data_IF_475680614422
#
_entry.id   IF_475680614422
#
_cell.length_a   1.000
_cell.length_b   1.000
_cell.length_c   1.000
_cell.angle_alpha   90.00
_cell.angle_beta   90.00
_cell.angle_gamma   90.00
#
_symmetry.space_group_name_H-M   'P 1'
#
loop_
_entity.id
_entity.type
_entity.pdbx_description
1 polymer ?
#
# COMPACT_ATOMS: atom_id res chain seq x y z
N UNK A 1 23.27 -33.77 23.74
CA UNK A 1 23.68 -32.22 23.23
C UNK A 1 23.71 -32.03 22.31
N UNK A 2 22.88 -31.77 20.66
CA UNK A 2 23.34 -31.50 19.81
C UNK A 2 21.90 -30.35 18.85
N UNK A 3 22.41 -29.26 18.23
CA UNK A 3 21.19 -28.71 18.41
C UNK A 3 20.68 -29.07 16.59
N UNK A 4 19.00 -28.81 16.46
CA UNK A 4 18.85 -29.42 15.40
C UNK A 4 18.14 -28.04 15.03
N UNK A 5 18.84 -27.47 13.60
CA UNK A 5 18.30 -26.78 12.60
C UNK A 5 16.68 -26.82 12.39
N UNK A 6 15.84 -25.71 12.76
CA UNK A 6 14.13 -25.68 12.48
C UNK A 6 14.35 -25.13 11.54
N UNK A 7 14.35 -25.86 10.28
CA UNK A 7 14.22 -25.76 8.88
C UNK A 7 12.53 -24.71 9.05
N UNK A 8 12.36 -23.34 8.08
CA UNK A 8 11.45 -22.58 7.77
C UNK A 8 10.62 -23.29 6.76
N UNK A 9 9.64 -23.51 7.23
CA UNK A 9 8.18 -24.72 7.19
C UNK A 9 7.25 -23.41 6.68
N UNK A 10 7.19 -22.61 5.21
CA UNK A 10 5.83 -22.12 5.16
C UNK A 10 5.47 -22.61 3.71
N UNK A 11 4.91 -23.60 3.71
CA UNK A 11 4.18 -24.50 2.43
C UNK A 11 2.71 -24.14 2.43
N UNK A 12 2.10 -23.88 1.35
CA UNK A 12 0.77 -23.42 1.05
C UNK A 12 -0.31 -22.95 1.77
N UNK A 13 -0.16 -21.50 1.32
CA UNK A 13 -1.40 -20.80 0.54
C UNK A 13 -0.55 -20.03 -1.34
N UNK A 14 -1.41 -21.45 -1.73
CA UNK A 14 -0.88 -20.26 -3.34
C UNK A 14 -1.33 -18.96 -3.90
N UNK A 15 -0.48 -18.11 -4.29
CA UNK A 15 -0.63 -16.56 -5.20
C UNK A 15 -1.33 -16.89 -6.17
N UNK A 16 -2.51 -16.05 -6.83
CA UNK A 16 -3.09 -16.60 -7.91
C UNK A 16 -2.27 -16.23 -8.82
N UNK A 17 -1.83 -16.84 -10.12
CA UNK A 17 -1.03 -16.86 -11.12
C UNK A 17 -2.15 -15.77 -11.91
N UNK A 18 -1.60 -14.38 -12.12
CA UNK A 18 -2.87 -13.69 -12.87
C UNK A 18 -2.86 -14.39 -14.26
N UNK A 19 -4.12 -14.91 -14.80
CA UNK A 19 -4.62 -15.05 -15.66
C UNK A 19 -4.42 -14.09 -17.01
N UNK A 20 -3.84 -14.21 -18.78
CA UNK A 20 -3.82 -12.97 -19.43
C UNK A 20 -5.19 -12.63 -19.48
N UNK A 21 -6.00 -11.33 -19.47
CA UNK A 21 -7.55 -10.40 -19.17
C UNK A 21 -7.76 -11.24 -20.53
N UNK A 22 -9.19 -11.71 -21.07
CA UNK A 22 -10.19 -11.75 -21.62
C UNK A 22 -9.89 -10.23 -22.65
N UNK A 23 -9.65 -10.67 -23.94
CA UNK A 23 -9.95 -9.26 -25.18
C UNK A 23 -11.52 -8.78 -24.22
N UNK A 24 -11.43 -7.65 -24.63
CA UNK A 24 -12.74 -6.59 -24.96
C UNK A 24 -13.80 -6.11 -23.00
N UNK A 25 -13.50 -5.35 -22.47
CA UNK A 25 -14.28 -4.20 -21.93
C UNK A 25 -13.33 -3.30 -21.39
N UNK A 26 -13.77 -1.96 -21.53
CA UNK A 26 -12.80 -0.96 -20.83
C UNK A 26 -13.92 -0.75 -19.36
N UNK A 27 -13.11 -1.14 -18.36
CA UNK A 27 -13.85 -0.83 -17.25
C UNK A 27 -13.18 0.71 -16.67
N UNK A 28 -14.02 0.85 -15.91
CA UNK A 28 -13.97 2.39 -15.74
C UNK A 28 -13.67 2.18 -14.05
N UNK A 29 -12.63 3.10 -13.30
CA UNK A 29 -13.28 3.42 -12.09
C UNK A 29 -14.06 3.93 -11.47
N UNK A 30 -14.89 3.44 -10.72
CA UNK A 30 -15.81 4.43 -10.16
C UNK A 30 -15.67 5.88 -9.41
N UNK A 31 -14.91 6.62 -10.35
CA UNK A 31 -14.91 8.16 -10.24
C UNK A 31 -15.08 8.35 -11.58
N UNK A 32 -15.84 8.71 -12.26
CA UNK A 32 -16.48 9.48 -13.64
C UNK A 32 -16.12 10.53 -14.36
N UNK A 33 -15.74 10.51 -15.36
CA UNK A 33 -15.62 11.24 -16.42
C UNK A 33 -15.21 12.96 -16.80
N UNK A 34 -14.57 13.21 -17.37
CA UNK A 34 -13.96 14.27 -18.71
C UNK A 34 -13.24 13.78 -19.62
N UNK A 35 -14.08 13.37 -21.30
CA UNK A 35 -13.16 13.42 -22.29
C UNK A 35 -12.45 14.21 -23.04
N UNK A 36 -11.55 14.42 -23.85
CA UNK A 36 -11.14 14.57 -25.12
C UNK A 36 -9.83 15.78 -25.53
N UNK A 37 -8.75 15.07 -26.27
CA UNK A 37 -8.49 15.04 -27.99
C UNK A 37 -6.88 16.47 -27.43
N UNK A 38 -5.72 15.64 -28.17
CA UNK A 38 -5.13 16.27 -29.23
C UNK A 38 -3.41 17.06 -28.33
N UNK A 39 -2.92 15.68 -29.29
CA UNK A 39 -1.12 16.61 -29.11
C UNK A 39 -1.26 16.71 -30.68
N UNK A 40 -0.07 17.78 -31.36
CA UNK A 40 1.22 17.28 -31.27
C UNK A 40 2.56 18.07 -31.07
N UNK A 41 3.70 17.16 -30.99
CA UNK A 41 5.28 17.58 -30.79
C UNK A 41 5.69 19.15 -30.86
N UNK A 42 7.14 19.16 -30.54
CA UNK A 42 8.72 19.39 -30.81
C UNK A 42 9.60 19.27 -29.78
N UNK A 43 10.46 18.49 -30.24
CA UNK A 43 11.98 18.88 -29.35
C UNK A 43 12.82 19.80 -30.08
N UNK A 44 13.71 20.37 -29.77
CA UNK A 44 14.87 20.24 -28.97
C UNK A 44 15.48 21.46 -27.95
N UNK A 45 16.67 21.26 -27.21
CA UNK A 45 17.65 22.01 -26.97
C UNK A 45 18.15 21.42 -25.64
N UNK A 46 20.12 21.32 -25.94
CA UNK A 46 20.75 21.03 -24.92
C UNK A 46 20.72 21.97 -24.34
N UNK A 47 20.83 21.91 -23.04
CA UNK A 47 21.56 22.85 -21.73
C UNK A 47 22.95 22.48 -21.07
N UNK A 48 23.34 22.12 -21.41
CA UNK A 48 25.22 22.26 -20.48
C UNK A 48 25.18 23.30 -19.70
N UNK A 49 24.88 22.59 -18.04
CA UNK A 49 25.30 23.52 -17.07
C UNK A 49 24.78 22.04 -15.94
N UNK A 50 26.03 21.42 -14.96
CA UNK A 50 25.52 21.44 -13.90
C UNK A 50 24.70 22.09 -12.99
N UNK A 51 23.82 21.08 -12.64
CA UNK A 51 22.66 21.65 -11.87
C UNK A 51 23.46 22.13 -10.71
N UNK A 52 23.54 23.22 -9.98
CA UNK A 52 23.43 23.39 -8.64
C UNK A 52 22.89 22.46 -7.80
N UNK A 53 23.55 22.56 -6.73
CA UNK A 53 22.96 21.60 -5.76
C UNK A 53 21.68 22.39 -5.22
N UNK A 54 20.39 21.78 -5.90
CA UNK A 54 18.83 22.72 -5.61
C UNK A 54 18.68 23.05 -4.08
N UNK A 55 18.53 23.79 -2.92
CA UNK A 55 18.46 23.97 -2.52
C UNK A 55 17.37 23.39 -1.56
N UNK A 56 17.48 22.76 -0.42
CA UNK A 56 16.50 21.71 -0.23
C UNK A 56 15.37 22.13 0.70
N UNK A 57 14.63 22.76 -0.54
CA UNK A 57 13.02 23.37 -0.53
C UNK A 57 12.75 22.15 0.28
N UNK A 58 12.05 22.19 1.58
CA UNK A 58 10.87 21.50 2.09
C UNK A 58 9.36 21.07 1.74
N UNK A 59 9.40 19.92 1.11
CA UNK A 59 8.26 19.35 0.21
C UNK A 59 6.80 19.54 1.04
N UNK A 60 6.54 20.04 0.59
CA UNK A 60 5.03 19.86 1.19
C UNK A 60 4.41 18.86 1.87
N UNK A 61 3.80 18.32 3.06
CA UNK A 61 3.86 16.59 3.36
C UNK A 61 2.70 16.59 2.38
N UNK A 62 2.44 14.79 1.93
CA UNK A 62 1.17 14.60 0.70
C UNK A 62 0.11 14.75 1.12
N UNK A 63 -1.13 15.19 0.42
CA UNK A 63 -2.60 15.06 0.91
C UNK A 63 -2.81 13.05 1.26
N UNK A 64 -3.38 13.20 2.08
CA UNK A 64 -3.60 11.63 2.64
C UNK A 64 -5.32 11.58 3.34
N UNK A 65 -6.27 10.70 2.36
CA UNK A 65 -7.26 10.93 2.40
C UNK A 65 -7.86 9.46 2.96
N UNK A 66 -8.36 9.47 4.24
CA UNK A 66 -8.42 8.27 5.01
C UNK A 66 -10.11 8.42 4.94
N UNK A 67 -10.50 7.00 4.48
CA UNK A 67 -12.10 6.57 4.84
C UNK A 67 -12.21 5.43 5.51
N UNK A 68 -12.83 5.20 7.13
CA UNK A 68 -13.18 4.34 7.83
C UNK A 68 -14.74 3.97 7.22
N UNK A 69 -14.63 3.13 6.81
CA UNK A 69 -15.79 1.92 6.71
C UNK A 69 -16.30 1.30 7.37
N UNK A 70 -15.12 1.03 8.17
CA UNK A 70 -15.33 -0.44 9.34
C UNK A 70 -16.24 0.19 10.62
N UNK A 71 -17.05 -0.12 11.11
CA UNK A 71 -17.32 0.97 12.61
C UNK A 71 -16.68 0.31 13.83
N UNK A 72 -16.32 -0.91 13.36
CA UNK A 72 -15.60 -1.47 14.82
C UNK A 72 -14.12 -1.31 14.91
N UNK A 73 -13.73 -0.48 13.49
CA UNK A 73 -12.42 0.15 13.65
C UNK A 73 -12.35 1.59 14.61
N UNK A 74 -11.52 1.44 15.30
CA UNK A 74 -11.18 3.46 15.97
C UNK A 74 -9.84 3.41 14.86
N UNK A 75 -9.97 4.87 14.02
CA UNK A 75 -8.84 5.15 13.19
C UNK A 75 -8.30 6.51 14.20
N UNK A 76 -7.17 6.56 14.61
CA UNK A 76 -6.59 7.48 14.51
C UNK A 76 -6.49 8.56 13.45
N UNK A 77 -6.68 9.42 13.04
CA UNK A 77 -6.82 9.65 11.86
C UNK A 77 -5.29 10.85 11.33
N UNK A 78 -4.70 11.42 12.76
CA UNK A 78 -3.65 11.95 12.39
C UNK A 78 -2.20 10.78 12.16
N UNK A 79 -2.69 9.98 13.62
CA UNK A 79 -1.02 9.27 13.78
C UNK A 79 -1.04 8.14 12.40
N UNK A 80 -2.30 7.94 11.78
CA UNK A 80 -2.34 7.32 10.13
C UNK A 80 -1.74 7.97 9.52
N UNK A 81 -2.03 9.04 9.10
CA UNK A 81 -1.83 10.20 8.15
C UNK A 81 -0.02 10.20 8.79
N UNK A 82 0.33 10.37 9.66
CA UNK A 82 1.92 10.79 10.00
C UNK A 82 2.80 9.27 9.87
N UNK A 83 2.32 8.17 9.32
CA UNK A 83 2.82 6.43 9.03
C UNK A 83 3.25 7.06 7.66
N UNK A 84 2.02 8.10 6.65
CA UNK A 84 3.14 7.69 5.34
C UNK A 84 3.87 9.07 5.11
N UNK A 85 3.93 9.74 5.89
CA UNK A 85 4.90 11.39 5.79
C UNK A 85 6.15 10.96 6.35
N UNK A 86 5.91 9.76 7.62
CA UNK A 86 7.62 9.28 7.41
C UNK A 86 7.80 8.95 7.04
N UNK A 87 7.18 7.50 6.00
CA UNK A 87 7.35 6.66 4.44
C UNK A 87 7.94 7.46 3.68
N UNK A 88 7.58 8.69 3.49
CA UNK A 88 7.76 9.36 2.41
C UNK A 88 9.24 10.50 2.41
N UNK A 89 9.60 10.34 3.78
CA UNK A 89 10.54 11.33 4.29
C UNK A 89 12.02 10.57 4.42
N UNK A 90 11.42 9.08 4.45
CA UNK A 90 12.75 8.36 4.55
C UNK A 90 13.01 8.18 2.94
N UNK A 91 12.94 8.31 1.98
CA UNK A 91 12.60 8.50 0.56
C UNK A 91 13.59 7.59 -0.05
N UNK A 92 13.25 6.35 0.81
CA UNK A 92 14.21 4.61 0.29
C UNK A 92 13.04 4.21 -0.56
N UNK A 93 11.87 4.55 -0.94
CA UNK A 93 10.60 3.86 -2.12
C UNK A 93 10.07 5.15 -2.73
N UNK A 94 10.21 5.14 -3.95
CA UNK A 94 9.74 6.21 -4.74
C UNK A 94 8.02 5.96 -5.48
N UNK A 95 7.41 6.52 -4.61
CA UNK A 95 6.16 6.10 -4.67
C UNK A 95 5.30 7.15 -5.34
N UNK A 96 4.42 7.17 -6.26
CA UNK A 96 4.08 8.48 -7.20
C UNK A 96 3.66 9.42 -6.65
N UNK A 97 4.03 11.00 -7.20
CA UNK A 97 3.58 12.28 -6.26
C UNK A 97 1.39 12.07 -6.78
N UNK A 98 1.24 13.16 -5.69
CA UNK A 98 -0.21 13.27 -5.54
C UNK A 98 -0.90 12.88 -4.23
N UNK A 99 -1.73 13.10 -4.14
CA UNK A 99 -3.24 12.50 -3.56
C UNK A 99 -3.59 11.13 -2.97
N UNK A 100 -3.10 10.52 -1.70
CA UNK A 100 -3.21 9.25 -1.13
C UNK A 100 -4.77 8.98 -0.70
N UNK A 101 -5.27 7.43 -1.44
CA UNK A 101 -6.37 7.26 -0.58
C UNK A 101 -6.36 6.37 -0.02
N UNK A 102 -7.02 5.84 1.41
CA UNK A 102 -6.48 4.98 2.26
C UNK A 102 -8.05 4.60 2.72
N UNK A 103 -8.80 3.15 2.27
CA UNK A 103 -9.90 2.60 3.14
C UNK A 103 -9.59 1.98 3.83
N UNK A 104 -9.98 1.79 5.19
CA UNK A 104 -10.42 0.66 5.93
C UNK A 104 -12.31 0.29 5.47
N UNK A 105 -12.03 -1.30 5.07
CA UNK A 105 -13.04 -1.61 4.80
C UNK A 105 -13.60 -2.95 5.78
N UNK A 106 -15.13 -3.36 5.16
CA UNK A 106 -15.44 -4.79 6.42
C UNK A 106 -15.02 -5.74 5.25
N UNK A 107 -15.54 -6.77 6.12
CA UNK A 107 -15.40 -8.38 5.60
C UNK A 107 -16.07 -8.61 4.24
N UNK A 108 -17.04 -7.92 4.11
CA UNK A 108 -17.61 -7.96 3.07
C UNK A 108 -17.81 -7.16 1.70
N UNK A 109 -17.24 -5.78 2.12
CA UNK A 109 -16.70 -5.20 1.21
C UNK A 109 -15.21 -5.37 0.99
N UNK A 110 -14.52 -6.09 1.70
CA UNK A 110 -12.87 -6.30 0.87
C UNK A 110 -13.66 -7.77 0.09
N UNK A 111 -14.06 -8.90 0.52
CA UNK A 111 -14.03 -10.06 -0.21
C UNK A 111 -14.84 -9.87 -1.81
N UNK A 112 -16.01 -8.66 -1.88
CA UNK A 112 -16.52 -8.01 -3.06
C UNK A 112 -15.37 -7.63 -4.11
N UNK A 113 -14.68 -6.36 -3.55
CA UNK A 113 -13.61 -5.78 -3.65
C UNK A 113 -12.35 -6.68 -4.36
N UNK A 114 -12.42 -7.58 -3.94
CA UNK A 114 -10.92 -9.07 -4.43
C UNK A 114 -11.90 -9.34 -5.25
N UNK A 115 -13.04 -9.87 -5.37
CA UNK A 115 -13.95 -10.46 -6.34
C UNK A 115 -14.26 -9.85 -7.35
N UNK A 116 -13.92 -8.32 -7.46
CA UNK A 116 -14.92 -7.58 -9.00
C UNK A 116 -13.17 -7.46 -9.22
N UNK A 117 -11.92 -6.82 -8.62
CA UNK A 117 -11.01 -6.66 -9.85
C UNK A 117 -9.77 -8.13 -9.27
N UNK A 118 -9.81 -8.96 -9.35
CA UNK A 118 -8.75 -9.80 -9.05
C UNK A 118 -9.35 -11.41 -9.03
N UNK A 119 -10.74 -11.50 -9.25
CA UNK A 119 -11.54 -12.77 -9.50
C UNK A 119 -11.25 -13.68 -8.31
N UNK A 120 -11.04 -13.34 -6.63
CA UNK A 120 -10.92 -13.86 -5.75
C UNK A 120 -11.90 -13.58 -4.65
N UNK A 121 -12.54 -14.15 -4.32
CA UNK A 121 -13.57 -13.52 -3.09
C UNK A 121 -13.19 -14.09 -1.65
N UNK A 122 -12.10 -14.56 -1.99
CA UNK A 122 -11.52 -14.58 -0.41
C UNK A 122 -11.09 -13.61 0.29
N UNK A 123 -11.01 -13.41 1.64
CA UNK A 123 -10.49 -12.42 2.37
C UNK A 123 -9.55 -11.55 2.05
N UNK A 124 -8.58 -11.04 2.13
CA UNK A 124 -7.36 -11.07 2.05
C UNK A 124 -6.95 -8.96 2.53
N UNK A 125 -5.91 -9.02 2.89
CA UNK A 125 -5.52 -8.19 4.04
C UNK A 125 -5.70 -6.73 3.88
N UNK A 126 -5.19 -6.71 1.94
CA UNK A 126 -4.88 -5.31 1.53
C UNK A 126 -4.96 -5.48 0.16
N UNK A 127 -5.35 -4.20 -0.65
CA UNK A 127 -6.02 -4.18 -1.89
C UNK A 127 -5.27 -3.11 -2.36
N UNK A 128 -4.15 -2.99 -3.52
CA UNK A 128 -3.51 -1.49 -3.92
C UNK A 128 -4.18 -1.55 -5.44
N UNK A 129 -4.40 -0.07 -5.68
CA UNK A 129 -4.60 0.59 -7.05
C UNK A 129 -3.72 1.51 -7.37
N UNK A 130 -3.36 1.45 -8.31
CA UNK A 130 -2.34 2.41 -9.04
C UNK A 130 -3.02 3.62 -9.22
N UNK A 131 -1.98 4.46 -8.81
CA UNK A 131 -2.40 6.27 -9.04
C UNK A 131 -2.56 6.26 -10.48
N UNK A 132 -2.97 7.91 -11.07
CA UNK A 132 -2.65 8.61 -12.20
C UNK A 132 -1.79 10.13 -11.73
N UNK A 133 -0.78 9.59 -11.84
CA UNK A 133 0.36 11.12 -10.79
C UNK A 133 -0.15 12.20 -12.06
N UNK A 134 -0.48 12.49 -13.31
CA UNK A 134 -1.04 12.84 -13.93
C UNK A 134 -1.91 13.87 -13.83
N UNK A 135 -2.98 13.17 -13.53
CA UNK A 135 -4.24 13.44 -12.41
C UNK A 135 -3.73 13.76 -10.68
N UNK A 136 -2.84 14.07 -10.45
CA UNK A 136 -2.36 14.14 -9.09
C UNK A 136 -2.72 13.41 -8.29
N UNK A 137 -2.81 12.28 -8.74
CA UNK A 137 -3.47 10.63 -7.54
C UNK A 137 -2.02 9.82 -7.15
N UNK A 138 -1.80 9.92 -6.20
CA UNK A 138 -0.38 8.57 -6.19
C UNK A 138 -1.26 6.96 -6.09
N UNK A 139 -2.35 6.93 -5.72
CA UNK A 139 -3.17 5.66 -5.72
C UNK A 139 -3.95 5.44 -4.22
N UNK A 140 -4.28 4.30 -4.22
CA UNK A 140 -5.58 4.07 -3.09
C UNK A 140 -5.15 2.63 -3.00
N UNK A 141 -5.29 2.83 -1.30
CA UNK A 141 -5.12 1.49 -0.31
C UNK A 141 -6.24 0.97 0.45
N UNK A 142 -6.79 -0.11 0.03
CA UNK A 142 -7.73 -1.00 0.71
C UNK A 142 -7.50 -1.57 1.56
N UNK A 143 -7.41 -1.37 3.49
CA UNK A 143 -7.00 -2.47 4.39
C UNK A 143 -8.45 -3.19 5.23
N UNK A 144 -8.45 -4.56 5.31
CA UNK A 144 -9.45 -5.29 5.50
C UNK A 144 -8.81 -5.24 7.15
N UNK A 145 -9.41 -4.32 8.70
CA UNK A 145 -9.15 -4.43 10.15
C UNK A 145 -9.38 -5.80 10.40
N UNK A 146 -10.50 -6.48 10.23
CA UNK A 146 -11.04 -7.80 10.43
C UNK A 146 -9.85 -8.98 10.64
N UNK A 147 -8.97 -8.71 9.58
CA UNK A 147 -7.69 -9.47 8.77
C UNK A 147 -6.40 -9.27 9.48
N UNK A 148 -6.21 -7.90 10.51
CA UNK A 148 -5.69 -7.89 11.29
C UNK A 148 -5.95 -8.14 12.47
N UNK A 149 -6.96 -8.45 13.09
CA UNK A 149 -7.33 -9.05 13.81
C UNK A 149 -7.93 -10.40 14.33
N UNK A 150 -8.21 -11.28 13.28
CA UNK A 150 -8.15 -12.77 13.32
C UNK A 150 -6.43 -13.07 12.75
N UNK A 151 -5.79 -12.97 12.20
CA UNK A 151 -4.31 -13.02 12.07
C UNK A 151 -3.65 -13.68 13.24
N UNK A 152 -3.76 -15.17 13.32
CA UNK A 152 -3.29 -15.63 14.14
C UNK A 152 -1.17 -16.39 13.84
N UNK A 153 -1.27 -15.40 12.58
CA UNK A 153 0.22 -15.99 12.46
C UNK A 153 1.35 -15.57 13.51
N UNK A 154 2.71 -16.48 12.81
CA UNK A 154 3.72 -16.71 13.22
C UNK A 154 4.51 -15.24 13.85
N UNK A 155 3.77 -14.43 13.63
CA UNK A 155 4.82 -12.90 14.11
C UNK A 155 3.85 -12.42 15.70
N UNK A 156 3.01 -12.56 15.88
CA UNK A 156 2.42 -12.68 17.12
C UNK A 156 2.20 -10.97 17.25
N UNK A 157 2.07 -10.06 16.41
CA UNK A 157 2.23 -8.67 16.36
C UNK A 157 0.91 -8.61 17.42
N UNK A 158 0.78 -7.46 17.69
CA UNK A 158 0.00 -6.59 18.90
C UNK A 158 -1.33 -5.72 17.51
N UNK A 159 -2.40 -5.89 17.24
CA UNK A 159 -2.94 -5.95 16.20
C UNK A 159 -2.97 -4.61 15.65
N UNK A 160 -2.77 -3.32 16.18
CA UNK A 160 -2.31 -2.02 15.62
C UNK A 160 -0.65 -2.27 14.98
N UNK A 161 0.02 -2.80 15.15
CA UNK A 161 1.00 -3.69 14.81
C UNK A 161 0.99 -4.33 12.84
N UNK A 162 0.34 -5.09 13.58
CA UNK A 162 -0.23 -5.93 12.31
C UNK A 162 -1.07 -4.85 11.28
N UNK A 163 -2.39 -3.78 11.66
CA UNK A 163 -2.55 -2.81 10.59
C UNK A 163 -2.10 -2.08 10.62
N UNK A 164 -0.82 -1.38 10.90
CA UNK A 164 0.11 -0.59 10.51
C UNK A 164 1.17 -1.63 9.14
N UNK A 165 1.03 -2.66 9.31
CA UNK A 165 1.79 -3.49 8.11
C UNK A 165 1.28 -3.25 6.89
N UNK A 166 0.23 -3.52 6.86
CA UNK A 166 -0.73 -3.52 5.85
C UNK A 166 -0.77 -2.47 5.03
N UNK A 167 -0.83 -1.56 5.88
CA UNK A 167 -0.76 -0.13 5.53
C UNK A 167 0.71 0.53 4.53
N UNK A 168 1.59 -0.35 5.29
CA UNK A 168 3.07 -0.06 4.77
C UNK A 168 3.29 -0.79 3.49
N UNK A 169 2.73 -2.05 3.58
CA UNK A 169 2.69 -3.15 2.39
C UNK A 169 1.87 -2.63 0.95
N UNK A 170 0.89 -2.37 1.31
CA UNK A 170 0.27 -1.31 0.26
C UNK A 170 0.83 -0.27 0.13
N UNK A 171 1.60 0.84 0.55
CA UNK A 171 2.71 1.43 0.59
C UNK A 171 3.80 1.31 -0.89
N UNK A 172 4.19 0.34 -0.15
CA UNK A 172 5.04 -0.39 -1.14
C UNK A 172 4.55 -1.16 -2.57
N UNK A 173 3.59 -1.79 -2.27
CA UNK A 173 3.03 -1.99 -3.42
C UNK A 173 2.67 -0.54 -4.69
N UNK A 174 2.63 0.60 -4.04
CA UNK A 174 2.73 2.09 -4.77
C UNK A 174 3.86 2.11 -5.22
N UNK A 175 4.94 1.75 -4.93
CA UNK A 175 6.37 2.11 -4.84
C UNK A 175 6.92 0.92 -5.88
N UNK A 176 5.81 0.06 -6.12
CA UNK A 176 6.56 -0.76 -7.91
C UNK A 176 7.26 -1.85 -6.62
N UNK A 177 6.61 -2.59 -5.56
CA UNK A 177 7.62 -3.64 -5.21
C UNK A 177 6.28 -4.78 -5.41
N UNK A 178 6.74 -6.05 -5.26
CA UNK A 178 5.77 -6.64 -5.67
C UNK A 178 5.86 -8.08 -4.79
N UNK A 179 4.98 -9.06 -4.48
CA UNK A 179 5.16 -10.41 -3.65
C UNK A 179 5.13 -11.71 -4.31
N UNK A 180 4.79 -11.78 -5.60
CA UNK A 180 4.39 -12.89 -6.21
C UNK A 180 5.86 -13.68 -6.36
N UNK A 181 6.52 -13.74 -6.54
CA UNK A 181 7.76 -14.77 -6.32
C UNK A 181 8.49 -14.46 -5.33
N UNK A 182 9.07 -15.65 -5.01
CA UNK A 182 10.08 -15.67 -3.33
C UNK A 182 11.26 -14.77 -3.85
N UNK A 183 11.86 -14.26 -4.97
CA UNK A 183 12.91 -13.26 -4.77
C UNK A 183 12.22 -11.69 -4.51
N UNK A 184 11.06 -11.29 -5.17
CA UNK A 184 10.34 -10.06 -5.55
C UNK A 184 9.73 -9.99 -3.76
N UNK A 185 9.41 -11.37 -3.37
CA UNK A 185 8.70 -11.73 -1.66
C UNK A 185 10.11 -11.12 -0.70
N UNK A 186 11.27 -12.10 -0.88
CA UNK A 186 12.13 -11.05 0.14
C UNK A 186 12.34 -9.79 -0.30
N UNK A 187 12.45 -9.15 -1.17
CA UNK A 187 12.85 -7.54 -1.16
C UNK A 187 11.67 -6.96 -0.15
N UNK A 188 10.09 -7.18 -0.43
CA UNK A 188 9.24 -6.66 0.26
C UNK A 188 9.22 -7.02 1.42
N UNK A 189 9.44 -8.18 1.82
CA UNK A 189 9.82 -8.55 3.38
C UNK A 189 10.89 -7.27 4.01
N UNK A 190 11.66 -7.62 3.47
CA UNK A 190 13.10 -6.39 3.95
C UNK A 190 12.41 -4.80 3.80
N UNK A 191 11.70 -4.72 2.88
CA UNK A 191 11.39 -2.90 3.18
C UNK A 191 10.34 -2.69 4.33
N UNK A 192 8.99 -3.53 4.05
CA UNK A 192 8.42 -4.38 5.36
C UNK A 192 8.99 -3.94 6.37
N UNK A 193 10.04 -4.10 6.81
CA UNK A 193 10.70 -4.88 8.13
C UNK A 193 11.65 -3.30 8.22
N UNK A 194 12.27 -2.77 7.56
CA UNK A 194 12.89 -1.23 7.04
C UNK A 194 11.87 -0.50 7.69
N UNK A 195 11.00 -0.49 6.99
CA UNK A 195 9.90 0.57 7.20
C UNK A 195 9.54 0.78 9.41
N UNK A 196 8.23 -0.77 9.12
CA UNK A 196 8.16 -0.98 10.93
C UNK A 196 9.60 -0.68 11.82
N UNK A 197 10.36 -0.80 11.66
CA UNK A 197 11.69 -0.57 12.29
C UNK A 197 11.58 0.86 12.11
N UNK A 198 11.42 1.66 11.42
CA UNK A 198 11.50 3.41 11.43
C UNK A 198 10.34 3.68 12.36
N UNK A 199 9.32 3.50 12.22
CA UNK A 199 8.21 3.55 12.60
C UNK A 199 7.90 3.14 14.77
N UNK A 200 8.50 2.39 14.35
CA UNK A 200 9.17 1.91 16.04
C UNK A 200 9.63 3.16 16.77
N UNK A 201 10.75 3.25 15.77
CA UNK A 201 12.15 3.84 16.41
C UNK A 201 11.24 5.42 16.50
N UNK A 202 10.55 6.34 16.02
CA UNK A 202 10.01 7.48 15.89
C UNK A 202 8.83 7.39 16.46
N UNK A 203 7.68 6.39 17.30
CA UNK A 203 6.73 6.37 18.13
C UNK A 203 5.56 7.31 16.80
N UNK A 204 5.60 6.78 15.89
CA UNK A 204 4.91 6.35 15.12
C UNK A 204 3.64 5.31 14.36
N UNK A 205 3.46 4.42 15.44
CA UNK A 205 2.32 2.93 15.16
C UNK A 205 1.41 3.77 15.43
N UNK A 206 0.43 4.48 15.03
CA UNK A 206 -1.11 4.19 15.30
C UNK A 206 -1.75 3.36 16.23
N UNK A 207 -2.09 4.07 17.19
CA UNK A 207 -2.72 3.42 18.39
C UNK A 207 -4.34 2.72 17.74
N UNK A 208 -4.40 1.85 16.83
CA UNK A 208 -5.71 1.46 16.45
C UNK A 208 -6.35 0.76 17.59
N UNK A 209 -7.39 0.66 17.54
CA UNK A 209 -8.31 -0.01 18.26
C UNK A 209 -9.52 -0.70 17.54
N UNK A 210 -9.42 -2.01 17.93
CA UNK A 210 -10.51 -2.79 17.06
C UNK A 210 -12.12 -3.39 17.88
N UNK A 211 -13.00 -3.46 18.03
CA UNK A 211 -14.19 -3.74 18.56
C UNK A 211 -15.00 -4.50 18.23
N UNK A 212 -15.05 -5.96 17.51
CA UNK A 212 -16.20 -6.85 17.03
C UNK A 212 -17.12 -6.29 18.21
N UNK A 213 -18.60 -5.92 17.59
CA UNK A 213 -19.80 -5.65 17.68
C UNK A 213 -20.32 -7.18 18.25
#
# INVERSE_FOLDING_TARGET
MTIESGTDNWTNAPSPTPRPPPSGRALSSPFSIRFMRESPTRKPTRNLNPPRPKSTKKRKPRSVHLHNGCRDLSVPLADTRRVFHHLDNLAAWPVPEGELSVAFLTREHMCRLHSDFLQDDSLTDVITFEGAPEAGLAGEICVAPVQAHEFKGARRLPFAEELTLYLVHGYLHLAGLDDVDPTARKKMRAAERRAMDHLRAVDAIPRFNFRPG
#
